data_IF_165286724979
#
_entry.id   IF_165286724979
#
_cell.length_a   1.000
_cell.length_b   1.000
_cell.length_c   1.000
_cell.angle_alpha   90.00
_cell.angle_beta   90.00
_cell.angle_gamma   90.00
#
_symmetry.space_group_name_H-M   'P 1'
#
loop_
_entity.id
_entity.type
_entity.pdbx_description
1 polymer ?
#
# COMPACT_ATOMS: atom_id res chain seq x y z
N UNK A 1 -2.22 -15.77 0.97
CA UNK A 1 -3.01 -15.11 2.83
C UNK A 1 -1.27 -14.90 3.35
N UNK A 2 -1.36 -13.35 3.22
CA UNK A 2 0.07 -12.11 4.25
C UNK A 2 -0.83 -11.61 4.92
N UNK A 3 0.47 -12.06 6.06
CA UNK A 3 0.05 -10.73 7.63
C UNK A 3 1.19 -9.79 8.04
N UNK A 4 0.90 -8.89 8.64
CA UNK A 4 1.59 -8.30 8.71
C UNK A 4 2.85 -8.38 9.97
N UNK A 5 2.58 -9.58 10.62
CA UNK A 5 4.05 -10.62 11.36
C UNK A 5 4.66 -10.78 10.50
N UNK A 6 4.15 -11.45 9.05
CA UNK A 6 5.18 -12.03 7.70
C UNK A 6 5.36 -11.27 6.71
N UNK A 7 5.28 -9.81 6.83
CA UNK A 7 5.67 -8.93 6.67
C UNK A 7 6.89 -8.34 7.30
N UNK A 8 6.93 -8.80 8.98
CA UNK A 8 7.64 -7.98 9.63
C UNK A 8 8.78 -9.06 9.69
N UNK A 9 8.79 -9.97 9.61
CA UNK A 9 9.63 -11.22 9.37
C UNK A 9 10.56 -11.21 8.25
N UNK A 10 10.42 -10.25 7.23
CA UNK A 10 11.54 -10.63 5.77
C UNK A 10 11.85 -8.67 6.13
N UNK A 11 12.67 -8.99 5.61
CA UNK A 11 13.67 -7.82 5.21
C UNK A 11 13.19 -7.17 3.86
N UNK A 12 13.11 -8.40 3.08
CA UNK A 12 12.44 -7.75 1.64
C UNK A 12 11.00 -7.41 1.74
N UNK A 13 10.38 -7.38 2.11
CA UNK A 13 8.87 -7.31 2.48
C UNK A 13 8.58 -6.02 3.04
N UNK A 14 9.68 -5.41 3.99
CA UNK A 14 9.70 -4.87 4.71
C UNK A 14 10.03 -2.72 4.07
N UNK A 15 11.02 -3.50 3.35
CA UNK A 15 11.17 -2.70 2.04
C UNK A 15 10.31 -2.11 1.14
N UNK A 16 9.55 -3.08 0.62
CA UNK A 16 8.42 -2.66 -0.15
C UNK A 16 7.78 -2.11 0.43
N UNK A 17 7.26 -1.78 1.45
CA UNK A 17 6.27 -1.73 2.55
C UNK A 17 6.73 -0.01 2.92
N UNK A 18 8.18 0.25 3.50
CA UNK A 18 8.88 1.43 3.20
C UNK A 18 8.84 2.30 1.73
N UNK A 19 9.28 1.91 0.76
CA UNK A 19 9.25 2.19 -0.58
C UNK A 19 7.79 2.80 -1.03
N UNK A 20 6.72 1.80 -0.61
CA UNK A 20 5.54 2.03 -0.78
C UNK A 20 4.93 3.72 -0.25
N UNK A 21 5.53 3.73 0.80
CA UNK A 21 5.28 4.74 2.06
C UNK A 21 6.38 5.88 1.38
N UNK A 22 7.11 5.71 1.00
CA UNK A 22 8.12 7.02 0.42
C UNK A 22 7.55 7.59 -0.94
N UNK A 23 6.89 6.63 -1.88
CA UNK A 23 6.39 7.36 -2.90
C UNK A 23 4.48 7.99 -2.59
N UNK A 24 4.32 7.23 -1.44
CA UNK A 24 3.24 8.13 -1.55
C UNK A 24 3.21 9.39 -0.71
N UNK A 25 4.48 9.54 -0.14
CA UNK A 25 5.18 11.07 0.80
C UNK A 25 5.22 11.77 -0.26
N UNK A 26 5.67 11.17 -0.89
CA UNK A 26 6.38 12.14 -2.41
C UNK A 26 5.35 12.91 -2.98
N UNK A 27 4.24 12.07 -3.47
CA UNK A 27 3.03 12.26 -3.98
C UNK A 27 2.40 13.41 -3.34
N UNK A 28 2.51 12.97 -2.29
CA UNK A 28 1.62 14.49 -1.00
C UNK A 28 1.84 15.24 -1.01
N UNK A 29 3.53 15.34 -1.02
CA UNK A 29 4.71 16.83 -1.02
C UNK A 29 4.33 17.45 -2.43
N UNK A 30 4.26 16.55 -4.01
CA UNK A 30 3.89 16.99 -4.72
C UNK A 30 2.47 17.88 -5.04
N UNK A 31 1.67 17.39 -4.05
CA UNK A 31 0.17 18.36 -3.88
C UNK A 31 0.15 18.94 -2.53
N UNK A 32 1.22 19.38 -2.20
CA UNK A 32 1.42 20.63 -1.40
C UNK A 32 0.45 20.18 -0.16
N UNK A 33 1.00 18.67 0.30
CA UNK A 33 0.11 18.15 1.29
C UNK A 33 1.68 17.94 2.20
N UNK A 34 2.14 18.25 3.56
CA UNK A 34 2.79 18.35 4.35
C UNK A 34 2.43 17.15 5.15
N UNK A 35 3.15 15.55 4.68
CA UNK A 35 3.38 15.11 5.97
C UNK A 35 4.27 15.07 7.19
N UNK A 36 4.27 14.74 8.00
CA UNK A 36 5.45 14.70 9.02
C UNK A 36 6.97 14.04 8.73
N UNK A 37 8.35 14.76 8.57
CA UNK A 37 9.58 14.76 7.99
C UNK A 37 9.86 12.63 8.85
N UNK A 38 8.77 12.42 9.62
CA UNK A 38 9.33 11.19 10.89
C UNK A 38 7.84 9.88 10.09
N UNK A 39 7.29 10.64 8.93
CA UNK A 39 6.21 9.56 8.78
C UNK A 39 6.03 8.15 8.42
N UNK A 40 7.32 8.17 7.34
CA UNK A 40 7.68 6.78 6.73
C UNK A 40 8.41 5.85 8.04
N UNK A 41 9.26 6.37 8.84
CA UNK A 41 9.91 5.91 9.98
C UNK A 41 8.91 5.70 10.86
N UNK A 42 7.46 6.35 11.00
CA UNK A 42 6.63 5.84 12.66
C UNK A 42 5.74 5.13 11.80
N UNK A 43 5.90 5.21 10.60
CA UNK A 43 4.76 3.92 10.11
C UNK A 43 5.75 2.23 9.98
N UNK A 44 6.60 2.20 9.43
CA UNK A 44 7.56 0.81 9.26
C UNK A 44 8.08 0.63 10.77
N UNK A 45 8.21 1.62 12.17
CA UNK A 45 8.10 1.81 13.63
C UNK A 45 7.10 0.71 14.11
N UNK A 46 5.94 1.38 13.25
CA UNK A 46 4.29 0.48 13.97
C UNK A 46 4.31 -0.19 13.65
N UNK A 47 4.90 -1.02 12.55
CA UNK A 47 4.05 -2.46 11.55
C UNK A 47 4.49 -3.29 12.93
N UNK A 48 4.88 -3.40 13.59
CA UNK A 48 5.48 -4.71 14.85
C UNK A 48 4.48 -5.07 15.81
N UNK A 49 3.59 -3.52 15.69
CA UNK A 49 2.91 -3.22 17.02
C UNK A 49 1.43 -4.11 16.83
N UNK A 50 1.32 -4.48 15.42
CA UNK A 50 0.26 -4.98 15.53
C UNK A 50 -0.01 -6.74 15.84
N UNK A 51 -1.10 -6.94 16.23
CA UNK A 51 -1.84 -8.37 16.76
C UNK A 51 -0.69 -10.07 15.83
N UNK A 52 -0.34 -10.42 16.12
CA UNK A 52 -0.24 -11.51 15.16
C UNK A 52 -1.42 -12.01 14.36
N UNK A 53 -1.30 -12.81 13.06
CA UNK A 53 -2.26 -12.45 12.80
C UNK A 53 -3.06 -11.50 11.52
N UNK A 54 -2.71 -10.55 12.13
CA UNK A 54 -3.02 -8.96 11.77
C UNK A 54 -3.24 -8.80 10.21
N UNK A 55 -4.08 -8.36 9.26
CA UNK A 55 -4.43 -7.98 7.90
C UNK A 55 -4.61 -6.89 7.67
N UNK A 56 -4.46 -5.96 6.29
CA UNK A 56 -5.53 -4.85 6.30
C UNK A 56 -7.13 -5.11 5.95
N UNK A 57 -8.07 -4.19 5.80
CA UNK A 57 -9.42 -4.33 5.86
C UNK A 57 -9.56 -4.68 4.07
N UNK A 58 -8.41 -4.43 2.88
CA UNK A 58 -8.74 -4.51 2.12
C UNK A 58 -8.07 -6.27 1.52
N UNK A 59 -7.67 -6.77 2.47
CA UNK A 59 -6.95 -8.08 2.98
C UNK A 59 -8.09 -8.96 2.81
N UNK A 60 -8.81 -8.59 4.25
CA UNK A 60 -10.15 -8.93 4.97
C UNK A 60 -11.55 -9.20 4.10
N UNK A 61 -11.58 -8.28 2.60
CA UNK A 61 -12.54 -8.14 2.21
C UNK A 61 -12.17 -9.27 0.90
N UNK A 62 -10.76 -8.91 0.30
CA UNK A 62 -10.34 -10.28 -0.54
C UNK A 62 -10.99 -11.60 -0.05
N UNK A 63 -10.61 -12.57 1.13
CA UNK A 63 -11.00 -13.33 1.80
C UNK A 63 -12.33 -13.19 1.76
N UNK A 64 -13.33 -12.48 1.85
CA UNK A 64 -14.53 -12.33 2.12
C UNK A 64 -15.46 -12.68 0.43
N UNK A 65 -14.52 -12.33 -0.81
CA UNK A 65 -14.96 -12.23 -1.94
C UNK A 65 -15.49 -11.39 -1.99
N UNK A 66 -15.38 -10.29 -1.66
CA UNK A 66 -16.12 -8.69 -1.28
C UNK A 66 -15.20 -7.88 -2.09
N UNK A 67 -15.83 -6.78 -2.98
CA UNK A 67 -15.10 -5.72 -4.10
C UNK A 67 -13.78 -5.06 -3.24
N UNK A 68 -12.72 -4.79 -3.49
CA UNK A 68 -11.70 -4.04 -3.00
C UNK A 68 -11.51 -2.37 -3.57
N UNK A 69 -11.18 -1.82 -2.92
CA UNK A 69 -10.66 -0.49 -3.02
C UNK A 69 -9.54 -0.66 -3.98
N UNK A 70 -9.07 -0.98 -4.67
CA UNK A 70 -7.62 -1.41 -5.08
C UNK A 70 -7.97 -0.05 -5.97
N UNK A 71 -8.81 0.53 -7.17
CA UNK A 71 -9.35 1.48 -7.39
C UNK A 71 -9.23 2.72 -7.59
N UNK A 72 -9.45 2.65 -5.60
CA UNK A 72 -9.58 4.20 -5.03
C UNK A 72 -8.73 4.38 -4.25
N UNK A 73 -7.63 3.35 -4.12
CA UNK A 73 -6.78 3.54 -3.11
C UNK A 73 -5.20 3.49 -4.38
N UNK A 74 -5.08 2.88 -4.54
CA UNK A 74 -3.88 2.73 -5.43
C UNK A 74 -3.46 3.58 -7.05
N UNK A 75 -4.67 2.66 -7.42
CA UNK A 75 -5.36 3.56 -8.97
C UNK A 75 -5.26 4.84 -8.81
N UNK A 76 -6.16 5.30 -7.90
CA UNK A 76 -5.73 6.89 -7.90
C UNK A 76 -4.78 7.62 -7.69
N UNK A 77 -4.15 7.01 -6.91
CA UNK A 77 -2.43 7.22 -6.19
C UNK A 77 -1.55 7.21 -7.95
N UNK A 78 -1.82 6.34 -8.58
CA UNK A 78 -1.26 6.57 -9.75
C UNK A 78 -1.43 7.47 -10.84
N UNK A 79 -3.01 7.54 -10.76
CA UNK A 79 -3.68 8.74 -11.58
C UNK A 79 -3.09 10.42 -11.12
N UNK A 80 -3.26 10.05 -9.80
CA UNK A 80 -2.59 11.63 -9.43
C UNK A 80 -0.93 12.07 -9.53
N UNK A 81 -0.52 10.80 -9.45
CA UNK A 81 1.12 11.29 -9.63
C UNK A 81 1.64 11.70 -11.25
N UNK A 82 0.55 10.69 -12.48
CA UNK A 82 0.69 11.25 -14.16
C UNK A 82 0.59 12.55 -14.23
N UNK A 83 -0.55 13.05 -13.33
CA UNK A 83 -0.61 14.90 -13.65
C UNK A 83 0.71 15.30 -13.05
N UNK A 84 1.54 14.66 -12.35
CA UNK A 84 2.59 15.90 -12.02
C UNK A 84 3.92 15.00 -12.65
N UNK A 85 3.72 14.23 -13.71
CA UNK A 85 4.56 13.40 -14.52
C UNK A 85 5.72 12.69 -13.46
N UNK A 86 4.97 12.15 -12.34
CA UNK A 86 5.83 10.82 -11.08
C UNK A 86 5.16 9.83 -11.62
N UNK A 87 6.17 9.10 -11.08
CA UNK A 87 6.23 7.64 -11.56
C UNK A 87 5.98 7.20 -10.05
N UNK A 88 5.12 5.75 -9.62
CA UNK A 88 4.67 4.98 -8.00
C UNK A 88 5.46 3.83 -8.59
N UNK A 89 6.57 3.29 -8.82
CA UNK A 89 6.36 1.88 -8.88
C UNK A 89 6.19 0.84 -8.45
N UNK A 90 6.77 0.98 -6.95
CA UNK A 90 6.00 0.01 -6.01
C UNK A 90 4.74 0.16 -6.07
N UNK A 91 3.97 1.12 -6.25
CA UNK A 91 2.26 1.54 -5.66
C UNK A 91 1.97 0.47 -7.29
N UNK A 92 2.10 0.99 -8.35
CA UNK A 92 1.82 0.40 -9.79
C UNK A 92 1.84 -1.10 -9.84
N UNK A 93 2.99 -1.69 -9.10
CA UNK A 93 3.29 -3.20 -9.27
C UNK A 93 2.20 -3.66 -8.69
N UNK A 94 1.88 -3.04 -7.02
CA UNK A 94 1.04 -3.39 -6.37
C UNK A 94 -0.38 -3.44 -7.23
N UNK A 95 -0.79 -2.64 -7.20
CA UNK A 95 -1.90 -2.45 -7.96
C UNK A 95 -1.75 -3.34 -9.50
N UNK A 96 -1.06 -3.79 -9.84
CA UNK A 96 -1.46 -5.06 -10.79
C UNK A 96 -1.54 -5.92 -10.16
N UNK A 97 -0.75 -6.51 -8.77
CA UNK A 97 -0.95 -7.78 -8.24
C UNK A 97 -2.39 -7.78 -7.83
N UNK A 98 -2.85 -6.93 -6.83
CA UNK A 98 -3.88 -6.92 -6.73
C UNK A 98 -5.34 -6.75 -7.63
N UNK A 99 -5.15 -6.73 -8.88
CA UNK A 99 -6.33 -5.98 -9.67
C UNK A 99 -6.72 -6.84 -10.15
N UNK A 100 -6.56 -8.25 -10.75
CA UNK A 100 -6.97 -9.43 -10.69
C UNK A 100 -8.31 -9.84 -9.91
N UNK A 101 -7.71 -9.37 -8.57
CA UNK A 101 -8.79 -10.01 -7.14
C UNK A 101 -9.77 -8.73 -6.96
N UNK A 102 -9.82 -7.39 -7.49
CA UNK A 102 -11.05 -6.43 -7.17
C UNK A 102 -12.33 -6.90 -7.10
N UNK A 103 -12.82 -7.68 -7.93
CA UNK A 103 -14.28 -8.18 -8.30
C UNK A 103 -14.67 -8.90 -6.33
N UNK A 104 -13.27 -9.53 -5.50
CA UNK A 104 -13.41 -10.11 -4.80
C UNK A 104 -12.66 -11.66 -5.00
N UNK A 105 -12.88 -11.53 -5.98
CA UNK A 105 -12.23 -13.45 -6.82
C UNK A 105 -11.33 -12.63 -8.42
N UNK A 106 -10.57 -13.76 -8.27
CA UNK A 106 -9.85 -13.72 -9.51
C UNK A 106 -10.62 -13.66 -10.86
N UNK A 107 -11.22 -12.57 -11.35
CA UNK A 107 -11.59 -12.26 -12.63
C UNK A 107 -11.07 -12.72 -13.96
#
# INVERSE_FOLDING_TARGET
DLTTDQICAHEATIKVYRSSLEEMKSLADAYGVALAEDFVKQNVEGLPKYPKGSTSSMHQDMRKGLLLEVESLQGAAIRLAAKQDMKLPTIETLYGLIKPYEMGSEG
#
